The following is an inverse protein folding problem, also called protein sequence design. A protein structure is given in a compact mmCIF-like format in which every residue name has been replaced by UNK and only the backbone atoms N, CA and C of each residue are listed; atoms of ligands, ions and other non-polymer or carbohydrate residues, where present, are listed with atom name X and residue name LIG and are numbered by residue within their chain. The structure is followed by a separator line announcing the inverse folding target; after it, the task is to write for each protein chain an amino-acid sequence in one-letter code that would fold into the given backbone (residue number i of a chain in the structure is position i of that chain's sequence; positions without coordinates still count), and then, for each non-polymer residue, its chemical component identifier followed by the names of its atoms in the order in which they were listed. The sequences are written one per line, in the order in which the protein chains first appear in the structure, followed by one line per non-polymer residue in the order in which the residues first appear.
data_IF_370286022845
#
_entry.id   IF_370286022845
#
_cell.length_a   1.000
_cell.length_b   1.000
_cell.length_c   1.000
_cell.angle_alpha   90.00
_cell.angle_beta   90.00
_cell.angle_gamma   90.00
#
_symmetry.space_group_name_H-M   'P 1'
#
loop_
_entity.id
_entity.type
_entity.pdbx_description
1 polymer ?
#
# COMPACT_ATOMS: atom_id res chain seq x y z
N UNK A 1 -13.71 -22.01 -0.91
CA UNK A 1 -15.36 -21.67 -0.60
C UNK A 1 -14.98 -21.25 0.78
N UNK A 2 -14.42 -20.54 1.33
CA UNK A 2 -14.50 -20.17 2.83
C UNK A 2 -13.85 -18.62 2.95
N UNK A 3 -13.19 -18.19 1.83
CA UNK A 3 -12.27 -16.69 1.13
C UNK A 3 -13.61 -15.91 1.03
N UNK A 4 -14.72 -16.25 0.32
CA UNK A 4 -16.02 -15.55 -0.08
C UNK A 4 -16.86 -15.28 1.00
N UNK A 5 -16.69 -16.14 2.04
CA UNK A 5 -17.44 -15.90 3.18
C UNK A 5 -16.73 -14.81 3.78
N UNK A 6 -15.71 -15.33 4.18
CA UNK A 6 -14.53 -13.89 5.09
C UNK A 6 -14.55 -12.79 4.19
N UNK A 7 -14.27 -12.56 3.02
CA UNK A 7 -14.42 -11.15 2.05
C UNK A 7 -15.92 -10.49 2.31
N UNK A 8 -16.95 -11.15 2.61
CA UNK A 8 -18.11 -10.44 2.95
C UNK A 8 -18.56 -10.07 4.54
N UNK A 9 -17.40 -10.29 5.45
CA UNK A 9 -17.28 -10.17 6.24
C UNK A 9 -16.19 -8.76 6.66
N UNK A 10 -16.72 -7.77 7.01
CA UNK A 10 -15.52 -6.66 6.49
C UNK A 10 -14.67 -6.24 7.59
N UNK A 11 -15.41 -6.86 9.32
CA UNK A 11 -15.16 -7.00 10.37
C UNK A 11 -13.60 -8.10 10.89
N UNK A 12 -14.01 -8.91 10.31
CA UNK A 12 -13.28 -10.10 10.28
C UNK A 12 -11.79 -10.38 9.48
N UNK A 13 -11.40 -9.72 8.16
CA UNK A 13 -10.85 -9.14 7.13
C UNK A 13 -10.08 -8.38 7.34
N UNK A 14 -10.07 -7.30 8.14
CA UNK A 14 -9.57 -6.20 8.20
C UNK A 14 -9.17 -6.00 9.72
N UNK A 15 -8.01 -6.37 10.39
CA UNK A 15 -7.76 -6.07 11.70
C UNK A 15 -7.58 -5.06 12.02
N UNK A 16 -8.10 -5.02 13.44
CA UNK A 16 -7.82 -3.49 14.40
C UNK A 16 -6.14 -2.99 13.54
N UNK A 17 -5.94 -1.92 14.08
CA UNK A 17 -4.89 -1.43 13.41
C UNK A 17 -4.01 -1.20 14.70
N UNK A 18 -2.94 -1.66 14.35
CA UNK A 18 -1.82 -1.38 15.25
C UNK A 18 -0.31 -0.68 14.83
N UNK A 19 -0.32 0.57 14.99
CA UNK A 19 0.42 0.91 13.71
C UNK A 19 1.81 1.28 14.45
N UNK A 20 2.79 0.90 14.31
CA UNK A 20 4.03 1.53 14.50
C UNK A 20 4.86 2.87 13.87
N UNK A 21 5.62 3.49 14.27
CA UNK A 21 6.08 4.36 13.79
C UNK A 21 7.48 4.22 14.12
N UNK A 22 8.31 4.33 13.00
CA UNK A 22 10.03 4.29 13.24
C UNK A 22 10.95 5.47 12.21
N UNK A 23 11.50 5.63 12.77
CA UNK A 23 12.89 6.78 12.11
C UNK A 23 13.74 5.85 11.12
N UNK A 24 13.71 5.53 9.97
CA UNK A 24 15.15 5.26 8.81
C UNK A 24 15.90 6.34 8.02
N UNK A 25 16.65 5.97 7.55
CA UNK A 25 17.20 6.89 6.23
C UNK A 25 17.37 6.67 4.92
N UNK A 26 16.68 7.55 4.33
CA UNK A 26 16.29 7.57 2.55
C UNK A 26 17.54 7.07 2.38
N UNK A 27 17.59 6.21 0.70
CA UNK A 27 18.57 6.07 0.23
C UNK A 27 20.07 7.48 0.25
N UNK A 28 19.45 8.63 0.35
CA UNK A 28 20.65 9.37 0.30
C UNK A 28 21.04 9.75 1.47
N UNK A 29 20.92 8.93 2.63
CA UNK A 29 21.31 9.43 4.20
C UNK A 29 20.27 9.83 4.95
N UNK A 30 18.84 10.49 4.44
CA UNK A 30 18.49 11.77 5.29
C UNK A 30 17.50 10.93 6.20
N UNK A 31 17.36 11.48 7.37
CA UNK A 31 16.06 11.07 8.31
C UNK A 31 15.01 10.90 7.60
N UNK A 32 13.81 9.99 7.77
CA UNK A 32 12.69 9.76 7.34
C UNK A 32 12.15 9.35 8.38
N UNK A 33 10.80 9.37 8.65
CA UNK A 33 9.33 8.73 9.38
C UNK A 33 8.82 7.56 8.19
N UNK A 34 8.62 6.25 8.75
CA UNK A 34 7.75 4.96 8.11
C UNK A 34 6.83 5.29 9.07
N UNK A 35 5.90 3.86 8.52
CA UNK A 35 5.10 3.09 9.93
C UNK A 35 4.51 2.04 8.94
N UNK A 36 4.50 1.00 9.90
CA UNK A 36 4.04 -0.61 9.60
C UNK A 36 3.09 -0.40 10.47
N UNK A 37 1.69 -1.21 9.90
CA UNK A 37 0.54 -2.12 10.46
C UNK A 37 1.30 -3.53 11.26
N UNK A 38 1.76 -3.44 12.17
CA UNK A 38 1.86 -4.88 12.87
C UNK A 38 0.93 -5.58 13.46
N UNK A 39 -0.08 -5.36 13.25
CA UNK A 39 -1.75 -5.75 13.15
C UNK A 39 -1.30 -7.31 12.25
N UNK A 40 -0.56 -7.21 10.90
CA UNK A 40 -0.73 -8.08 9.73
C UNK A 40 0.56 -9.00 10.23
N UNK A 41 1.25 -8.95 11.52
CA UNK A 41 2.84 -9.83 11.93
C UNK A 41 1.59 -10.94 11.57
N UNK A 42 0.82 -11.53 12.18
CA UNK A 42 0.05 -12.58 12.67
C UNK A 42 -1.12 -12.78 12.06
N UNK A 43 -1.40 -11.89 10.67
CA UNK A 43 -2.81 -12.05 9.73
C UNK A 43 -2.75 -13.60 9.27
N UNK A 44 -4.21 -14.46 9.57
CA UNK A 44 -4.54 -15.18 9.79
C UNK A 44 -4.71 -15.48 7.84
N UNK A 45 -4.71 -14.99 6.99
CA UNK A 45 -5.57 -14.78 5.57
C UNK A 45 -4.55 -14.55 4.70
N UNK A 46 -3.05 -14.47 5.04
CA UNK A 46 -2.17 -13.78 4.21
C UNK A 46 -1.84 -14.55 2.63
N UNK A 47 -2.16 -15.97 2.73
CA UNK A 47 -2.19 -16.55 1.54
C UNK A 47 -3.43 -16.60 0.72
N UNK A 48 -4.33 -16.06 1.16
CA UNK A 48 -5.66 -15.26 0.38
C UNK A 48 -5.12 -14.43 -0.38
N UNK A 49 -4.57 -13.58 0.51
CA UNK A 49 -3.82 -12.07 -0.24
C UNK A 49 -2.31 -12.26 -0.18
N UNK A 50 -1.83 -13.27 -1.37
CA UNK A 50 -0.92 -13.32 -1.86
C UNK A 50 -0.12 -12.36 -2.63
N UNK A 51 -0.68 -11.01 -3.07
CA UNK A 51 0.01 -10.37 -4.09
C UNK A 51 0.51 -8.76 -3.54
N UNK A 52 1.65 -8.89 -3.51
CA UNK A 52 2.47 -7.37 -3.09
C UNK A 52 2.30 -6.86 -3.74
N UNK A 53 1.48 -5.30 -3.97
CA UNK A 53 1.24 -4.12 -4.61
C UNK A 53 2.29 -2.96 -4.04
N UNK A 54 3.12 -2.91 -4.81
CA UNK A 54 4.22 -1.68 -4.33
C UNK A 54 3.67 -0.52 -5.33
N UNK A 55 3.27 0.32 -4.62
CA UNK A 55 3.10 1.78 -5.27
C UNK A 55 4.19 2.64 -4.99
N UNK A 56 5.00 3.55 -5.64
CA UNK A 56 5.97 4.74 -5.24
C UNK A 56 5.46 5.87 -6.47
N UNK A 57 4.99 6.83 -5.65
CA UNK A 57 4.94 8.21 -5.53
C UNK A 57 6.31 9.28 -5.70
N UNK A 58 6.13 9.85 -6.57
CA UNK A 58 7.22 10.99 -6.61
C UNK A 58 6.74 12.38 -6.51
N UNK A 59 7.00 13.01 -5.28
CA UNK A 59 6.25 14.35 -4.89
C UNK A 59 7.22 15.31 -4.98
N UNK A 60 8.27 15.46 -5.57
CA UNK A 60 9.49 16.66 -5.72
C UNK A 60 9.80 16.81 -7.42
N UNK A 61 9.80 15.53 -8.04
CA UNK A 61 10.28 15.45 -9.15
C UNK A 61 9.17 14.83 -10.20
N UNK A 62 7.71 14.96 -10.39
CA UNK A 62 6.86 14.41 -10.92
C UNK A 62 6.52 15.81 -11.56
N UNK A 63 6.00 16.49 -12.30
CA UNK A 63 5.63 17.64 -12.85
C UNK A 63 3.91 17.66 -12.74
N UNK A 64 3.68 16.48 -12.79
CA UNK A 64 1.91 16.43 -11.97
C UNK A 64 1.57 16.39 -11.01
N UNK A 65 2.49 16.23 -9.86
CA UNK A 65 2.54 15.76 -8.79
C UNK A 65 2.52 17.26 -7.80
N UNK A 66 4.04 17.76 -8.73
CA UNK A 66 4.55 19.16 -7.98
C UNK A 66 3.12 20.31 -8.00
N UNK A 67 2.16 20.36 -8.85
CA UNK A 67 1.08 21.35 -9.19
C UNK A 67 -0.19 21.11 -7.79
N UNK A 68 0.17 19.55 -7.09
CA UNK A 68 -1.00 19.36 -5.81
C UNK A 68 -0.44 20.08 -4.63
N UNK A 69 -0.31 21.26 -4.46
CA UNK A 69 1.08 21.68 -3.16
C UNK A 69 0.20 21.14 -1.96
N UNK A 70 -1.34 20.77 -1.80
CA UNK A 70 -1.62 20.59 -0.81
C UNK A 70 -1.86 18.63 -0.29
N UNK A 71 -1.09 18.09 -1.05
CA UNK A 71 -1.09 16.89 -0.91
C UNK A 71 -0.16 16.43 0.35
N UNK A 72 -0.81 15.64 0.91
CA UNK A 72 -0.32 14.59 2.36
C UNK A 72 -0.63 13.47 1.78
N UNK A 73 0.36 12.91 2.72
CA UNK A 73 0.44 11.72 2.31
C UNK A 73 -0.47 10.28 2.77
N UNK A 74 -1.38 11.20 4.19
CA UNK A 74 -2.61 10.11 4.29
C UNK A 74 -3.50 10.23 3.38
N UNK A 75 -3.93 11.19 2.57
CA UNK A 75 -4.54 11.19 1.55
C UNK A 75 -3.88 10.30 -0.20
N UNK A 76 -2.87 10.10 0.03
CA UNK A 76 -2.25 9.17 -0.91
C UNK A 76 -3.02 8.17 -0.70
N UNK A 77 -2.45 7.34 0.69
CA UNK A 77 -2.49 6.33 1.20
C UNK A 77 -4.26 5.93 1.40
N UNK A 78 -4.66 6.87 1.72
CA UNK A 78 -6.40 6.62 1.61
C UNK A 78 -6.88 6.62 0.08
N UNK A 79 -6.45 7.29 -0.59
CA UNK A 79 -6.65 7.39 -2.40
C UNK A 79 -6.72 5.87 -2.93
N UNK A 80 -5.58 5.42 -2.64
CA UNK A 80 -5.13 3.58 -3.42
C UNK A 80 -6.05 3.06 -2.21
N UNK A 81 -6.30 3.20 -0.74
CA UNK A 81 -6.90 2.06 -0.05
C UNK A 81 -8.36 1.95 -0.54
N UNK A 82 -8.92 3.35 -0.81
CA UNK A 82 -10.27 3.24 -1.16
C UNK A 82 -10.47 2.15 -2.84
N UNK A 83 -9.36 3.05 -3.74
CA UNK A 83 -9.46 2.88 -5.27
C UNK A 83 -9.66 1.39 -5.09
N UNK A 84 -8.48 0.63 -4.72
CA UNK A 84 -8.53 -0.82 -4.99
C UNK A 84 -9.36 -1.66 -4.36
N UNK A 85 -9.80 -1.03 -2.96
CA UNK A 85 -11.15 -1.92 -2.08
C UNK A 85 -12.41 -2.42 -3.00
N UNK A 86 -12.65 -0.90 -3.87
CA UNK A 86 -13.87 -1.42 -4.60
C UNK A 86 -14.10 -2.80 -5.38
N UNK A 87 -12.72 -3.24 -5.79
CA UNK A 87 -12.31 -4.05 -6.20
C UNK A 87 -11.88 -5.64 -5.97
N UNK A 88 -11.60 -5.00 -4.84
CA UNK A 88 -10.43 -6.36 -4.26
C UNK A 88 -10.77 -6.29 -3.21
N UNK A 89 -10.06 -7.51 -2.40
CA UNK A 89 -9.68 -7.14 -0.85
C UNK A 89 -8.08 -6.15 -0.76
N UNK A 90 -8.03 -5.28 -0.20
CA UNK A 90 -6.60 -4.46 -0.13
C UNK A 90 -6.63 -4.27 1.31
N UNK A 91 -5.23 -4.67 1.92
CA UNK A 91 -4.26 -4.65 3.21
C UNK A 91 -3.26 -3.26 2.85
N UNK A 92 -3.33 -2.24 3.27
CA UNK A 92 -2.16 -1.10 3.19
C UNK A 92 -1.54 -1.74 4.42
N UNK A 93 0.07 -1.72 4.39
CA UNK A 93 0.64 -2.72 5.41
C UNK A 93 1.96 -1.79 5.99
N UNK A 94 2.36 -1.07 4.98
CA UNK A 94 3.34 -0.32 5.31
C UNK A 94 3.37 1.14 4.36
N UNK A 95 3.82 2.23 5.23
CA UNK A 95 4.31 4.08 4.29
C UNK A 95 5.77 3.79 4.57
N UNK A 96 6.26 3.83 3.67
CA UNK A 96 7.61 4.61 3.59
C UNK A 96 8.56 5.37 2.64
N UNK A 97 8.71 6.51 3.63
CA UNK A 97 8.93 7.49 3.22
C UNK A 97 10.57 7.82 2.32
N UNK A 98 11.01 7.96 1.25
CA UNK A 98 11.66 8.13 0.15
C UNK A 98 12.04 9.60 0.17
N UNK A 99 13.56 9.34 -0.53
CA UNK A 99 14.29 10.92 -0.96
C UNK A 99 13.09 11.93 -1.64
N UNK A 100 12.02 11.83 -2.65
CA UNK A 100 11.26 12.06 -3.53
C UNK A 100 9.79 12.00 -3.11
N UNK A 101 9.69 11.32 -2.06
CA UNK A 101 7.88 10.77 -1.60
C UNK A 101 7.71 9.76 -0.85
N UNK A 102 6.81 8.78 -1.32
CA UNK A 102 6.68 7.83 -0.88
C UNK A 102 6.65 6.45 -1.48
N UNK A 103 7.02 5.33 -0.71
CA UNK A 103 6.29 4.31 -1.63
C UNK A 103 5.75 3.55 -0.39
N UNK A 104 4.23 2.99 -0.87
CA UNK A 104 3.57 2.02 -0.08
C UNK A 104 3.58 0.70 -0.36
N UNK A 105 3.32 -0.21 0.81
CA UNK A 105 3.03 -1.83 0.98
C UNK A 105 2.03 -2.34 0.37
N UNK A 106 1.27 -2.56 -0.03
CA UNK A 106 0.34 -2.98 0.31
C UNK A 106 0.11 -4.60 -0.12
N UNK A 107 -1.36 -5.31 0.07
CA UNK A 107 -1.16 -7.15 0.01
C UNK A 107 -2.88 -6.96 -0.90
N UNK A 108 -3.26 -7.27 -1.69
CA UNK A 108 -4.45 -7.60 -2.55
C UNK A 108 -4.63 -9.48 -2.87
N UNK A 109 -5.81 -10.02 -3.01
CA UNK A 109 -6.12 -11.12 -3.03
C UNK A 109 -6.75 -11.20 -4.47
N UNK A 110 -7.30 -10.05 -5.50
CA UNK A 110 -7.30 -10.27 -6.93
C UNK A 110 -6.36 -9.76 -7.78
N UNK A 111 -5.43 -10.18 -8.04
CA UNK A 111 -4.21 -9.96 -8.63
C UNK A 111 -4.51 -8.80 -10.35
N UNK A 112 -5.63 -9.31 -10.94
CA UNK A 112 -6.26 -9.15 -12.45
C UNK A 112 -7.08 -8.03 -11.77
N UNK A 113 -7.81 -7.83 -10.95
CA UNK A 113 -8.74 -6.94 -10.71
C UNK A 113 -7.94 -5.51 -9.84
N UNK A 114 -6.95 -5.84 -9.10
CA UNK A 114 -5.98 -4.73 -8.71
C UNK A 114 -4.99 -4.26 -9.91
N UNK A 115 -4.50 -4.55 -11.38
CA UNK A 115 -3.87 -3.76 -12.43
C UNK A 115 -5.11 -3.29 -13.01
N UNK A 116 -6.13 -4.03 -13.24
CA UNK A 116 -7.40 -3.40 -13.91
C UNK A 116 -7.41 -1.80 -13.09
N UNK A 117 -7.97 -1.87 -12.19
CA UNK A 117 -8.06 -0.66 -11.27
C UNK A 117 -6.93 0.29 -11.49
N UNK A 118 -5.97 -0.25 -10.86
CA UNK A 118 -4.54 0.99 -11.36
C UNK A 118 -4.35 1.41 -12.87
N UNK A 119 -4.49 0.80 -13.94
CA UNK A 119 -4.78 1.08 -15.19
C UNK A 119 -5.73 2.14 -15.35
N UNK A 120 -6.95 1.89 -14.98
CA UNK A 120 -8.34 2.72 -14.91
C UNK A 120 -7.20 4.29 -14.43
N UNK A 121 -7.20 4.25 -13.14
CA UNK A 121 -6.11 5.24 -12.48
C UNK A 121 -4.99 6.20 -12.89
N UNK A 122 -3.90 5.39 -13.67
CA UNK A 122 -3.36 6.23 -14.63
C UNK A 122 -4.03 6.78 -15.93
N UNK A 123 -4.55 6.06 -16.06
CA UNK A 123 -5.55 6.59 -17.43
C UNK A 123 -6.55 8.17 -17.45
N UNK A 124 -6.49 8.24 -15.86
CA UNK A 124 -7.65 9.09 -15.90
C UNK A 124 -6.81 10.47 -15.32
N UNK A 125 -6.98 11.35 -15.97
CA UNK A 125 -6.68 13.06 -16.42
C UNK A 125 -6.94 14.01 -15.06
N UNK A 126 -7.83 13.04 -14.32
CA UNK A 126 -8.68 13.80 -12.79
C UNK A 126 -8.05 13.24 -11.83
N UNK A 127 -6.77 12.13 -12.08
CA UNK A 127 -6.39 11.19 -10.39
C UNK A 127 -5.60 12.07 -9.72
N UNK A 128 -5.70 11.79 -8.86
CA UNK A 128 -5.07 12.81 -7.82
C UNK A 128 -3.06 12.65 -7.79
N UNK A 129 -2.76 11.49 -8.13
CA UNK A 129 -1.20 11.47 -8.42
C UNK A 129 -1.05 10.44 -9.67
N UNK A 130 -0.02 10.84 -10.10
CA UNK A 130 0.99 10.26 -10.80
C UNK A 130 1.81 8.92 -9.88
N UNK A 131 2.09 7.55 -9.94
CA UNK A 131 2.29 6.68 -9.91
C UNK A 131 3.17 5.97 -10.77
N UNK A 132 4.34 5.28 -9.92
CA UNK A 132 4.78 3.49 -10.28
C UNK A 132 3.97 2.49 -9.48
N UNK A 133 3.77 1.17 -9.95
CA UNK A 133 3.72 0.50 -9.32
C UNK A 133 4.23 -0.94 -10.08
N UNK A 134 4.31 -2.08 -9.08
CA UNK A 134 4.52 -3.33 -9.38
C UNK A 134 3.95 -3.83 -8.41
N UNK A 135 3.19 -5.29 -9.02
CA UNK A 135 3.05 -6.47 -8.23
C UNK A 135 3.35 -7.57 -8.20
N UNK A 136 3.68 -8.57 -7.29
CA UNK A 136 4.66 -9.78 -7.52
C UNK A 136 4.12 -10.47 -6.32
N UNK A 137 4.06 -12.19 -6.33
CA UNK A 137 3.75 -12.92 -5.87
C UNK A 137 4.61 -13.18 -4.45
N UNK A 138 4.15 -12.55 -3.75
CA UNK A 138 4.37 -12.65 -2.36
C UNK A 138 3.54 -13.98 -1.64
N UNK A 139 3.73 -14.72 -1.40
CA UNK A 139 2.67 -16.05 -0.67
C UNK A 139 2.99 -15.59 0.92
N UNK A 140 4.39 -15.23 1.38
CA UNK A 140 4.38 -14.87 2.55
C UNK A 140 4.32 -13.98 3.47
N UNK A 141 4.18 -12.84 2.76
CA UNK A 141 4.22 -11.45 2.65
C UNK A 141 6.09 -10.86 3.09
N UNK A 142 7.27 -12.04 2.55
CA UNK A 142 8.30 -12.01 2.79
C UNK A 142 8.89 -10.22 2.58
N UNK A 143 8.49 -9.51 1.88
CA UNK A 143 8.63 -8.23 1.23
C UNK A 143 8.70 -7.48 2.64
N UNK A 144 7.50 -7.37 3.55
CA UNK A 144 7.16 -6.43 4.57
C UNK A 144 7.96 -7.09 5.77
N UNK A 145 7.90 -8.70 5.77
CA UNK A 145 8.50 -9.37 6.92
C UNK A 145 9.48 -8.38 7.67
N UNK A 146 10.56 -7.88 7.47
CA UNK A 146 11.39 -7.48 8.45
C UNK A 146 11.04 -6.18 9.09
N UNK A 147 10.18 -5.21 8.16
CA UNK A 147 8.75 -4.40 8.95
C UNK A 147 7.86 -5.21 10.04
N UNK A 148 7.87 -6.22 9.79
CA UNK A 148 6.95 -6.37 10.61
C UNK A 148 7.02 -7.16 11.71
N UNK A 149 8.39 -7.98 11.86
CA UNK A 149 8.65 -8.40 12.61
C UNK A 149 10.07 -8.20 13.10
N UNK A 150 11.07 -7.47 12.97
CA UNK A 150 12.52 -7.68 13.00
C UNK A 150 12.81 -6.22 13.16
N UNK A 151 11.55 -4.84 13.39
CA UNK A 151 12.06 -4.09 13.94
C UNK A 151 11.25 -4.22 15.28
#
# INVERSE_FOLDING_TARGET
MEWNKIKADTQSIYPANSITLFLMDTDSGKPATCWVDKAYADYPYKQECMFNCFISVDLLNDEFNLQNEDLDYGDIEDYFTQQLREVCVCHIVARITTDSGISIEMYVDDVESAIGKLNELEADPNRLVNFDCEISDDENWDNVDNLLNDM
#
